data_IF_961004914983
#
_entry.id   IF_961004914983
#
_cell.length_a   1.000
_cell.length_b   1.000
_cell.length_c   1.000
_cell.angle_alpha   90.00
_cell.angle_beta   90.00
_cell.angle_gamma   90.00
#
_symmetry.space_group_name_H-M   'P 1'
#
loop_
_entity.id
_entity.type
_entity.pdbx_description
1 polymer ?
#
# COMPACT_ATOMS: atom_id res chain seq x y z
N UNK A 1 6.17 -28.70 -1.77
CA UNK A 1 5.70 -27.13 -2.67
C UNK A 1 4.31 -26.63 -1.76
N UNK A 2 4.17 -26.35 -1.27
CA UNK A 2 2.97 -25.54 -0.57
C UNK A 2 1.92 -25.14 -2.09
N UNK A 3 0.61 -25.60 -1.86
CA UNK A 3 0.16 -25.13 -3.32
C UNK A 3 -0.80 -24.22 -2.75
N UNK A 4 -0.98 -22.91 -3.59
CA UNK A 4 -1.51 -21.92 -2.91
C UNK A 4 -3.42 -22.45 -3.34
N UNK A 5 -4.03 -22.40 -2.30
CA UNK A 5 -5.39 -22.66 -2.46
C UNK A 5 -6.10 -21.41 -2.44
N UNK A 6 -6.50 -21.90 -4.04
CA UNK A 6 -6.78 -19.83 -4.89
C UNK A 6 -8.24 -19.83 -4.05
N UNK A 7 -8.79 -20.82 -3.59
CA UNK A 7 -10.20 -20.55 -2.85
C UNK A 7 -9.96 -20.54 -1.06
N UNK A 8 -9.36 -19.93 -0.51
CA UNK A 8 -8.38 -18.81 0.70
C UNK A 8 -8.32 -17.50 0.01
N UNK A 9 -7.81 -17.41 -0.93
CA UNK A 9 -8.10 -15.75 -1.48
C UNK A 9 -9.14 -15.72 -2.25
N UNK A 10 -9.92 -15.96 -2.80
CA UNK A 10 -11.40 -15.31 -3.41
C UNK A 10 -12.34 -16.53 -2.62
N UNK A 11 -12.71 -16.67 -1.80
CA UNK A 11 -13.76 -17.89 -0.90
C UNK A 11 -15.11 -17.36 -2.14
N UNK A 12 -15.49 -18.45 -1.71
CA UNK A 12 -17.13 -18.80 -2.16
C UNK A 12 -17.63 -18.10 -1.56
N UNK A 13 -17.63 -17.88 0.00
CA UNK A 13 -18.31 -17.39 0.68
C UNK A 13 -17.61 -16.25 1.39
N UNK A 14 -17.48 -14.92 1.52
CA UNK A 14 -16.51 -14.15 1.49
C UNK A 14 -16.99 -13.12 3.41
N UNK A 15 -18.15 -13.65 4.17
CA UNK A 15 -18.49 -13.23 4.97
C UNK A 15 -17.84 -13.49 6.22
N UNK A 16 -17.25 -14.56 6.27
CA UNK A 16 -16.65 -14.51 7.48
C UNK A 16 -15.38 -15.29 7.43
N UNK A 17 -14.39 -15.23 7.76
CA UNK A 17 -12.84 -15.13 8.55
C UNK A 17 -12.49 -16.46 9.49
N UNK A 18 -12.15 -17.54 9.31
CA UNK A 18 -11.92 -18.77 9.97
C UNK A 18 -10.32 -18.75 10.69
N UNK A 19 -9.36 -17.40 10.14
CA UNK A 19 -8.12 -17.29 10.59
C UNK A 19 -7.91 -16.69 11.33
N UNK A 20 -6.51 -16.70 11.96
CA UNK A 20 -6.25 -15.56 13.45
C UNK A 20 -7.23 -14.08 13.37
N UNK A 21 -7.15 -14.12 14.08
CA UNK A 21 -7.62 -12.28 14.82
C UNK A 21 -6.49 -11.73 15.04
N UNK A 22 -5.04 -12.11 15.00
CA UNK A 22 -3.71 -11.05 15.01
C UNK A 22 -3.58 -10.66 13.48
N UNK A 23 -3.86 -11.81 12.49
CA UNK A 23 -3.79 -10.90 11.11
C UNK A 23 -5.06 -10.27 10.83
N UNK A 24 -6.07 -10.06 11.11
CA UNK A 24 -6.88 -9.10 10.86
C UNK A 24 -6.86 -7.58 11.49
N UNK A 25 -5.96 -7.86 13.03
CA UNK A 25 -6.38 -6.89 13.62
C UNK A 25 -4.72 -6.23 12.99
N UNK A 26 -3.23 -6.74 13.13
CA UNK A 26 -2.14 -6.48 12.14
C UNK A 26 -2.75 -5.78 10.21
N UNK A 27 -3.44 -6.28 9.82
CA UNK A 27 -4.14 -5.59 8.52
C UNK A 27 -5.04 -4.51 8.97
N UNK A 28 -6.06 -4.36 9.80
CA UNK A 28 -6.60 -3.21 10.36
C UNK A 28 -5.55 -1.49 10.54
N UNK A 29 -4.39 -2.08 11.11
CA UNK A 29 -3.12 -1.19 11.29
C UNK A 29 -2.20 -0.67 10.08
N UNK A 30 -2.21 -1.69 9.31
CA UNK A 30 -1.81 -1.27 7.33
C UNK A 30 -2.73 -0.95 6.87
N UNK A 31 -3.68 -1.11 6.74
CA UNK A 31 -4.51 -0.27 6.68
C UNK A 31 -4.99 1.39 7.22
N UNK A 32 -4.67 1.05 8.43
CA UNK A 32 -4.55 2.77 8.91
C UNK A 32 -3.36 3.65 8.51
N UNK A 33 -2.43 2.95 8.35
CA UNK A 33 -0.70 3.65 7.88
C UNK A 33 -1.33 4.25 6.61
N UNK A 34 -2.01 3.13 5.81
CA UNK A 34 -2.28 3.28 4.14
C UNK A 34 -3.40 4.20 4.09
N UNK A 35 -4.27 4.96 4.70
CA UNK A 35 -5.10 6.15 4.94
C UNK A 35 -4.30 7.25 5.62
N UNK A 36 -3.33 7.19 6.50
CA UNK A 36 -2.74 8.64 6.63
C UNK A 36 -1.55 8.83 6.06
N UNK A 37 -1.14 8.01 5.22
CA UNK A 37 0.48 8.43 3.93
C UNK A 37 -0.75 8.72 2.82
N UNK A 38 -1.99 8.38 2.82
CA UNK A 38 -2.59 8.80 1.54
C UNK A 38 -2.99 10.32 1.75
N UNK A 39 -4.21 10.56 2.95
CA UNK A 39 -4.10 11.96 3.08
C UNK A 39 -2.77 13.26 3.28
N UNK A 40 -1.53 12.63 3.71
CA UNK A 40 -0.82 13.34 3.59
C UNK A 40 -0.09 13.92 2.38
N UNK A 41 -0.15 12.49 1.32
CA UNK A 41 -0.20 12.81 -0.39
C UNK A 41 -0.82 13.54 -1.04
N UNK A 42 -2.63 13.46 -0.57
CA UNK A 42 -3.54 14.30 -1.01
C UNK A 42 -3.61 15.86 -0.65
N UNK A 43 -3.53 15.79 0.88
CA UNK A 43 -3.89 17.48 1.55
C UNK A 43 -2.58 18.19 1.98
N UNK A 44 -0.87 17.87 1.78
CA UNK A 44 -0.06 18.54 2.47
C UNK A 44 0.52 19.46 1.42
N UNK A 45 1.16 20.70 1.44
CA UNK A 45 0.83 21.06 0.11
C UNK A 45 1.81 21.01 -0.48
N UNK A 46 2.65 19.79 -0.51
CA UNK A 46 3.95 19.54 -1.63
C UNK A 46 3.45 18.30 -1.96
N UNK A 47 2.26 17.66 -1.30
CA UNK A 47 1.84 16.03 -1.57
C UNK A 47 2.94 15.37 -0.80
N UNK A 48 3.76 15.82 -0.06
CA UNK A 48 4.90 15.12 0.89
C UNK A 48 6.30 14.84 -0.53
N UNK A 49 6.67 15.52 -1.75
CA UNK A 49 6.94 15.15 -2.66
C UNK A 49 8.84 15.76 -2.05
N UNK A 50 8.67 17.09 -1.84
CA UNK A 50 9.76 17.40 -1.15
C UNK A 50 10.29 16.92 0.70
N UNK A 51 9.27 17.42 1.46
CA UNK A 51 9.97 17.24 2.87
C UNK A 51 9.83 15.68 2.90
N UNK A 52 9.10 14.91 2.27
CA UNK A 52 9.16 13.42 2.61
C UNK A 52 9.79 12.51 1.32
N UNK A 53 9.56 12.69 0.14
CA UNK A 53 10.42 12.17 -1.05
C UNK A 53 11.43 12.93 -1.18
N UNK A 54 11.92 13.95 -0.61
CA UNK A 54 13.56 14.31 -0.90
C UNK A 54 13.00 14.75 -2.44
N UNK A 55 11.98 14.83 -2.96
CA UNK A 55 12.70 15.28 -4.88
C UNK A 55 12.78 16.93 -4.45
N UNK A 56 13.52 17.21 -5.88
CA UNK A 56 13.97 18.68 -6.00
C UNK A 56 12.49 19.26 -6.65
N UNK A 57 11.85 20.07 -5.95
CA UNK A 57 10.61 21.09 -6.51
C UNK A 57 10.60 21.86 -6.97
N UNK A 58 12.28 22.76 -7.10
CA UNK A 58 12.70 23.91 -7.03
C UNK A 58 12.74 24.05 -8.80
N UNK A 59 12.59 23.02 -9.47
CA UNK A 59 12.91 22.66 -10.87
C UNK A 59 11.99 23.31 -11.74
N UNK A 60 12.33 23.30 -13.36
CA UNK A 60 10.67 23.46 -14.37
C UNK A 60 10.17 22.29 -14.15
N UNK A 61 9.00 22.60 -13.58
CA UNK A 61 8.19 21.54 -13.55
C UNK A 61 7.99 21.00 -11.98
N UNK A 62 8.56 21.78 -11.52
CA UNK A 62 8.11 21.74 -10.15
C UNK A 62 6.72 21.63 -9.19
N UNK A 63 6.10 22.46 -9.95
CA UNK A 63 4.62 22.26 -9.65
C UNK A 63 3.70 21.15 -10.07
N UNK A 64 4.22 20.01 -11.61
CA UNK A 64 3.58 19.25 -12.00
C UNK A 64 3.91 17.84 -11.47
N UNK A 65 5.19 18.19 -10.27
CA UNK A 65 5.88 16.95 -9.60
C UNK A 65 4.83 17.16 -8.36
N UNK A 66 4.57 18.19 -7.87
CA UNK A 66 3.44 18.50 -6.71
C UNK A 66 2.17 17.58 -7.06
N UNK A 67 1.36 18.35 -8.08
CA UNK A 67 0.44 17.99 -9.00
C UNK A 67 0.35 16.41 -9.29
N UNK A 68 1.02 15.60 -9.35
CA UNK A 68 1.30 14.19 -9.13
C UNK A 68 1.43 13.60 -8.33
N UNK A 69 2.23 14.00 -7.12
CA UNK A 69 1.93 13.59 -5.38
C UNK A 69 1.04 13.46 -5.29
N UNK A 70 -0.12 14.79 -5.11
CA UNK A 70 -1.53 14.94 -5.34
C UNK A 70 -2.57 14.11 -5.91
N UNK A 71 -2.66 13.44 -7.10
CA UNK A 71 -3.00 12.20 -7.83
C UNK A 71 -2.73 11.17 -7.33
N UNK A 72 -1.71 10.78 -7.35
CA UNK A 72 -1.24 9.91 -5.94
C UNK A 72 -1.75 9.62 -5.11
N UNK A 73 -1.83 10.50 -3.96
CA UNK A 73 -2.37 10.78 -3.14
C UNK A 73 -4.15 10.32 -2.78
N UNK A 74 -4.65 10.88 -3.79
CA UNK A 74 -6.06 10.33 -4.60
C UNK A 74 -6.95 9.31 -4.99
N UNK A 75 -5.68 8.69 -5.76
CA UNK A 75 -5.61 7.11 -5.70
C UNK A 75 -5.48 6.35 -5.03
N UNK A 76 -4.62 6.40 -4.06
CA UNK A 76 -4.09 5.51 -3.02
C UNK A 76 -5.52 5.65 -1.95
N UNK A 77 -6.11 7.27 -1.71
CA UNK A 77 -7.23 7.30 -0.79
C UNK A 77 -8.26 6.31 -1.05
N UNK A 78 -8.80 6.58 -2.10
CA UNK A 78 -9.83 5.43 -3.18
C UNK A 78 -9.37 4.00 -2.96
N UNK A 79 -8.38 3.76 -2.85
CA UNK A 79 -8.19 2.19 -2.78
C UNK A 79 -7.91 1.60 -1.74
N UNK A 80 -7.46 2.74 -0.55
CA UNK A 80 -7.52 2.59 0.78
C UNK A 80 -9.20 2.55 1.59
N UNK A 81 -9.81 3.34 0.88
CA UNK A 81 -11.21 3.77 1.57
C UNK A 81 -11.97 2.25 1.01
N UNK A 82 -11.73 1.70 -0.33
CA UNK A 82 -12.40 0.42 -0.70
C UNK A 82 -11.66 -0.87 0.13
N UNK A 83 -10.82 -0.83 -0.01
CA UNK A 83 -9.57 -2.11 0.90
C UNK A 83 -10.26 -1.98 2.47
N UNK A 84 -10.90 -0.88 3.08
CA UNK A 84 -11.62 -0.70 4.36
C UNK A 84 -12.89 -1.49 4.12
N UNK A 85 -13.76 -1.03 3.16
CA UNK A 85 -14.89 -1.89 3.34
C UNK A 85 -14.85 -2.73 3.22
N UNK A 86 -14.39 -3.77 2.38
CA UNK A 86 -13.81 -4.85 1.71
C UNK A 86 -13.38 -5.41 3.46
N UNK A 87 -12.45 -4.99 4.10
CA UNK A 87 -11.73 -5.39 5.38
C UNK A 87 -13.40 -5.47 6.64
N UNK A 88 -14.40 -4.57 6.37
CA UNK A 88 -15.33 -4.27 7.22
C UNK A 88 -16.19 -5.65 7.10
N UNK A 89 -16.82 -5.29 6.07
CA UNK A 89 -18.05 -5.88 5.05
C UNK A 89 -17.63 -7.21 4.72
N UNK A 90 -16.51 -7.74 4.24
CA UNK A 90 -16.30 -9.26 4.06
C UNK A 90 -15.13 -9.63 4.45
N UNK A 91 -14.97 -10.51 5.57
CA UNK A 91 -13.81 -10.36 6.38
C UNK A 91 -13.25 -12.11 5.63
N UNK A 92 -14.01 -12.47 5.00
CA UNK A 92 -12.94 -13.75 4.07
C UNK A 92 -12.34 -13.10 3.18
N UNK A 93 -12.16 -11.85 2.66
CA UNK A 93 -11.36 -11.22 1.54
C UNK A 93 -10.33 -10.61 2.85
N UNK A 94 -9.91 -11.12 3.73
CA UNK A 94 -8.49 -10.84 4.23
C UNK A 94 -7.37 -11.24 3.64
N UNK A 95 -7.32 -12.09 3.41
CA UNK A 95 -5.88 -12.53 2.07
C UNK A 95 -5.74 -11.76 0.69
N UNK A 96 -7.15 -11.49 0.17
CA UNK A 96 -6.69 -11.00 -0.91
C UNK A 96 -6.29 -9.29 -0.67
N UNK A 97 -6.95 -8.54 0.26
CA UNK A 97 -6.58 -7.72 0.98
C UNK A 97 -5.11 -7.43 1.50
N UNK A 98 -4.68 -8.46 1.65
CA UNK A 98 -3.24 -8.60 1.98
C UNK A 98 -2.33 -8.77 0.80
N UNK A 99 -2.40 -9.72 0.04
CA UNK A 99 -2.57 -9.94 -1.40
C UNK A 99 -2.30 -8.60 -2.39
N UNK A 100 -3.21 -7.94 -2.08
CA UNK A 100 -3.33 -6.53 -2.62
C UNK A 100 -2.44 -5.35 -2.38
N UNK A 101 -2.05 -5.40 -0.88
CA UNK A 101 -1.19 -3.91 -0.01
C UNK A 101 -0.02 -4.99 -0.33
N UNK A 102 0.86 -6.36 -0.30
CA UNK A 102 2.02 -7.08 -0.84
C UNK A 102 2.66 -6.35 -2.42
N UNK A 103 1.53 -5.99 -3.01
CA UNK A 103 1.64 -6.21 -4.46
C UNK A 103 2.31 -4.26 -4.88
N UNK A 104 1.85 -3.42 -3.98
CA UNK A 104 2.37 -2.37 -3.73
C UNK A 104 4.07 -1.75 -3.68
N UNK A 105 4.36 -2.58 -2.86
CA UNK A 105 6.07 -2.77 -3.06
C UNK A 105 6.92 -2.99 -4.42
N UNK A 106 6.37 -4.68 -4.55
CA UNK A 106 5.90 -4.94 -6.12
C UNK A 106 5.91 -3.92 -7.22
N UNK A 107 5.07 -3.50 -7.79
CA UNK A 107 5.11 -2.10 -8.56
C UNK A 107 5.97 -1.46 -8.32
N UNK A 108 6.15 -1.31 -6.92
CA UNK A 108 6.75 0.30 -6.88
C UNK A 108 8.54 -0.16 -7.76
N UNK A 109 9.15 -1.33 -6.84
CA UNK A 109 10.11 -1.63 -7.64
C UNK A 109 10.06 -2.29 -9.07
N UNK A 110 9.08 -2.46 -9.72
CA UNK A 110 8.82 -2.75 -11.61
C UNK A 110 8.61 -0.95 -12.08
N UNK A 111 8.17 -0.02 -11.25
CA UNK A 111 7.94 1.08 -11.35
C UNK A 111 9.49 1.77 -11.57
N UNK A 112 10.41 1.53 -10.38
CA UNK A 112 11.73 2.07 -10.66
C UNK A 112 12.59 1.48 -11.43
N UNK A 113 12.24 0.33 -12.01
CA UNK A 113 13.17 -0.17 -12.80
C UNK A 113 12.99 0.41 -14.48
N UNK A 114 12.07 0.92 -14.58
CA UNK A 114 11.60 1.53 -16.00
C UNK A 114 11.90 3.41 -15.43
N UNK A 115 11.84 3.58 -14.73
CA UNK A 115 12.59 5.06 -14.32
C UNK A 115 12.38 5.00 -12.82
N UNK A 116 13.79 5.86 -12.20
CA UNK A 116 13.73 6.00 -11.20
C UNK A 116 13.51 7.38 -10.37
N UNK A 117 12.74 7.53 -9.14
CA UNK A 117 12.81 9.29 -8.69
C UNK A 117 13.81 9.37 -8.14
N UNK A 118 14.34 10.90 -8.46
CA UNK A 118 15.40 11.29 -8.37
C UNK A 118 15.73 12.18 -6.91
N UNK A 119 16.33 12.02 -5.82
CA UNK A 119 15.59 12.17 -4.25
C UNK A 119 17.01 12.45 -3.63
N UNK A 120 17.30 13.79 -2.38
CA UNK A 120 18.26 14.22 -2.06
C UNK A 120 19.10 12.98 -1.46
N UNK A 121 17.81 11.61 -0.85
CA UNK A 121 18.47 10.82 0.12
C UNK A 121 17.22 9.85 0.22
N UNK A 122 17.77 8.71 0.59
CA UNK A 122 16.48 7.78 0.11
C UNK A 122 15.49 7.73 1.10
N UNK A 123 13.99 8.24 1.08
CA UNK A 123 12.72 8.35 1.48
C UNK A 123 12.19 6.97 1.95
N UNK A 124 11.66 7.48 2.97
CA UNK A 124 11.19 6.53 3.79
C UNK A 124 10.75 5.47 3.22
N UNK A 125 9.28 5.50 2.28
CA UNK A 125 8.81 4.38 1.51
C UNK A 125 10.19 3.65 0.26
N UNK A 126 11.32 4.11 0.11
CA UNK A 126 12.04 3.29 -0.41
C UNK A 126 12.74 2.34 0.67
N UNK A 127 13.62 3.24 1.57
CA UNK A 127 14.13 2.37 2.48
C UNK A 127 13.35 1.37 3.55
N UNK A 128 12.13 1.75 3.64
CA UNK A 128 10.97 0.56 4.43
C UNK A 128 10.45 -0.18 3.21
N UNK A 129 10.46 -0.92 2.36
CA UNK A 129 9.84 -1.20 1.18
C UNK A 129 9.75 -2.40 1.17
N UNK A 130 11.54 -3.01 1.30
CA UNK A 130 11.40 -4.41 1.31
C UNK A 130 11.03 -5.64 2.52
N UNK A 131 11.10 -4.29 3.60
CA UNK A 131 10.92 -4.96 5.15
C UNK A 131 9.26 -4.62 5.11
N UNK A 132 8.41 -4.29 4.85
CA UNK A 132 7.21 -3.86 4.42
C UNK A 132 6.44 -5.41 3.70
N UNK A 133 7.27 -5.33 2.48
CA UNK A 133 6.92 -6.69 1.79
C UNK A 133 7.08 -7.76 2.49
N UNK A 134 8.04 -8.48 3.39
CA UNK A 134 8.47 -9.35 4.13
C UNK A 134 7.17 -9.39 4.83
N UNK A 135 7.01 -8.51 5.53
CA UNK A 135 6.19 -8.67 6.72
C UNK A 135 4.60 -8.47 6.16
N UNK A 136 4.02 -8.51 5.28
CA UNK A 136 3.43 -8.50 4.42
C UNK A 136 2.79 -9.84 3.98
N UNK A 137 3.78 -10.37 3.15
CA UNK A 137 3.32 -11.42 2.34
C UNK A 137 3.46 -13.04 3.73
N UNK A 138 3.94 -12.40 4.73
CA UNK A 138 4.23 -13.35 6.05
C UNK A 138 2.64 -13.63 6.91
N UNK A 139 2.11 -12.25 6.33
CA UNK A 139 0.92 -12.23 6.79
C UNK A 139 0.10 -12.80 6.11
N UNK A 140 0.35 -12.82 4.48
CA UNK A 140 -0.37 -13.11 3.26
C UNK A 140 -0.62 -14.63 3.76
N UNK A 141 0.99 -14.94 3.94
CA UNK A 141 1.09 -16.72 3.50
C UNK A 141 0.17 -17.64 4.87
N UNK A 142 0.52 -17.14 6.15
CA UNK A 142 -0.23 -17.01 7.36
C UNK A 142 -1.86 -17.00 7.61
N UNK A 143 -2.51 -16.20 6.34
CA UNK A 143 -3.89 -16.09 6.46
C UNK A 143 -4.74 -16.49 5.25
N UNK A 144 -4.04 -17.65 4.60
CA UNK A 144 -4.56 -18.47 3.55
C UNK A 144 -3.93 -20.21 4.05
#
# INVERSE_FOLDING_TARGET
MMELDFSAVLPHDPSSYGGSQFIRVALALLLFVMVARSCVHLFASDGGAQRIGGVDTSVEGGNNIIAMFHQWGAIQLILAVILIVLYVRYPGLTPLILLTVALDPVMRYVASRKRSVITKGTPPGAKYNGIAFVIVMLLFIASV
#
